data_IF_767999530839
#
_entry.id   IF_767999530839
#
_cell.length_a   1.000
_cell.length_b   1.000
_cell.length_c   1.000
_cell.angle_alpha   90.00
_cell.angle_beta   90.00
_cell.angle_gamma   90.00
#
_symmetry.space_group_name_H-M   'P 1'
#
loop_
_entity.id
_entity.type
_entity.pdbx_description
1 polymer ?
#
# COMPACT_ATOMS: atom_id res chain seq x y z
N UNK A 1 26.36 23.50 23.07
CA UNK A 1 27.58 23.56 22.02
C UNK A 1 26.32 24.51 21.07
N UNK A 2 27.45 25.90 19.98
CA UNK A 2 26.77 26.89 19.65
C UNK A 2 25.96 26.68 18.68
N UNK A 3 24.90 27.72 18.04
CA UNK A 3 23.35 27.90 17.12
C UNK A 3 24.30 28.88 16.18
N UNK A 4 23.88 28.82 15.44
CA UNK A 4 23.50 29.56 13.92
C UNK A 4 24.16 30.97 13.47
N UNK A 5 24.43 31.06 12.47
CA UNK A 5 24.87 32.34 11.32
C UNK A 5 23.90 32.07 10.52
N UNK A 6 23.16 32.60 9.85
CA UNK A 6 22.97 34.37 9.85
C UNK A 6 21.71 34.79 9.52
N UNK A 7 21.45 36.35 10.30
CA UNK A 7 20.63 37.08 9.76
C UNK A 7 20.45 37.75 8.43
N UNK A 8 19.68 37.93 7.82
CA UNK A 8 18.87 39.06 7.71
C UNK A 8 17.63 39.94 7.52
N UNK A 9 17.63 40.78 7.63
CA UNK A 9 16.09 41.35 8.20
C UNK A 9 16.16 42.27 7.53
N UNK A 10 15.17 42.76 6.40
CA UNK A 10 14.30 43.96 5.95
C UNK A 10 12.91 44.11 5.83
N UNK A 11 12.02 44.80 5.88
CA UNK A 11 11.99 45.83 6.59
C UNK A 11 10.42 46.25 6.95
N UNK A 12 10.12 47.36 8.06
CA UNK A 12 8.60 47.03 7.78
C UNK A 12 7.74 47.99 6.98
N UNK A 13 6.51 47.60 7.06
CA UNK A 13 5.01 48.48 7.09
C UNK A 13 4.05 48.38 7.75
N UNK A 14 3.35 49.25 8.50
CA UNK A 14 2.82 49.72 10.17
C UNK A 14 1.33 49.63 9.24
N UNK A 15 0.35 49.89 9.78
CA UNK A 15 -0.83 50.44 9.95
C UNK A 15 -2.23 49.09 10.08
N UNK A 16 -3.20 49.28 10.33
CA UNK A 16 -3.84 50.12 12.14
C UNK A 16 -4.78 49.18 12.17
N UNK A 17 -5.21 49.86 13.80
CA UNK A 17 -5.95 49.32 14.44
C UNK A 17 -6.96 50.34 14.06
N UNK A 18 -8.11 49.29 14.39
CA UNK A 18 -9.95 50.17 14.68
C UNK A 18 -10.78 48.86 14.93
N UNK A 19 -11.48 49.18 15.96
CA UNK A 19 -12.19 48.87 17.06
C UNK A 19 -13.76 48.45 16.79
N UNK A 20 -14.35 48.09 17.54
CA UNK A 20 -15.86 48.00 17.97
C UNK A 20 -17.13 48.12 16.90
N UNK A 21 -18.11 47.10 17.29
CA UNK A 21 -19.30 46.67 16.68
C UNK A 21 -19.79 45.21 17.38
N UNK A 22 -20.45 45.79 18.51
CA UNK A 22 -21.32 45.02 19.74
C UNK A 22 -22.58 45.20 19.01
N UNK A 23 -23.55 43.83 19.32
CA UNK A 23 -25.00 43.87 19.02
C UNK A 23 -25.93 43.89 17.60
N UNK A 24 -27.16 43.63 16.99
CA UNK A 24 -27.46 42.61 17.93
C UNK A 24 -28.60 42.13 17.65
N UNK A 25 -28.71 40.96 18.71
CA UNK A 25 -30.16 39.54 17.86
C UNK A 25 -31.07 40.11 17.33
N UNK A 26 -31.33 39.69 16.45
CA UNK A 26 -32.59 39.39 15.96
C UNK A 26 -33.49 37.91 15.85
N UNK A 27 -34.28 38.22 16.64
CA UNK A 27 -35.47 36.65 16.86
C UNK A 27 -35.66 36.43 15.73
N UNK A 28 -35.92 34.57 15.97
CA UNK A 28 -36.37 34.35 15.08
C UNK A 28 -38.21 34.25 14.79
N UNK A 29 -38.49 34.49 13.31
CA UNK A 29 -39.63 33.92 13.55
C UNK A 29 -40.23 33.26 12.05
N UNK A 30 -40.96 32.40 12.03
CA UNK A 30 -41.09 31.52 10.80
C UNK A 30 -42.37 31.89 9.85
N UNK A 31 -41.39 31.83 8.23
CA UNK A 31 -42.15 32.22 7.34
C UNK A 31 -42.36 30.93 5.75
N UNK A 32 -43.15 30.27 6.34
CA UNK A 32 -44.27 29.32 5.23
C UNK A 32 -43.30 29.72 3.68
N UNK A 33 -43.32 28.50 3.66
CA UNK A 33 -43.24 27.67 2.24
C UNK A 33 -43.43 28.10 0.93
N UNK A 34 -43.39 29.24 0.82
CA UNK A 34 -43.64 29.47 -1.18
C UNK A 34 -43.07 28.83 -2.20
N UNK A 35 -43.14 27.05 -2.57
CA UNK A 35 -43.12 26.47 -3.68
C UNK A 35 -42.44 27.42 -4.93
N UNK A 36 -41.11 27.65 -5.17
CA UNK A 36 -40.72 28.47 -6.29
C UNK A 36 -39.90 27.24 -6.70
N UNK A 37 -40.56 26.99 -8.13
CA UNK A 37 -39.98 25.94 -8.86
C UNK A 37 -38.47 26.51 -8.99
N UNK A 38 -37.43 25.73 -8.19
CA UNK A 38 -36.18 25.66 -8.84
C UNK A 38 -35.89 24.70 -10.18
N UNK A 39 -36.21 25.69 -11.16
CA UNK A 39 -35.19 24.58 -12.58
C UNK A 39 -33.96 24.39 -12.29
N UNK A 40 -33.69 23.13 -11.58
CA UNK A 40 -32.61 22.92 -11.61
C UNK A 40 -32.31 22.76 -12.98
N UNK A 41 -31.59 23.68 -13.88
CA UNK A 41 -30.28 23.58 -14.69
C UNK A 41 -29.44 22.35 -14.33
N UNK A 42 -29.94 21.52 -14.87
CA UNK A 42 -28.48 20.26 -14.37
C UNK A 42 -27.61 20.81 -15.37
N UNK A 43 -26.39 21.33 -14.20
CA UNK A 43 -25.15 21.95 -14.80
C UNK A 43 -24.82 20.91 -15.82
N UNK A 44 -24.72 20.81 -17.00
CA UNK A 44 -24.04 19.80 -17.79
C UNK A 44 -22.88 19.48 -17.67
N UNK A 45 -22.63 18.27 -16.58
CA UNK A 45 -21.39 18.29 -16.49
C UNK A 45 -20.32 17.97 -17.63
N UNK A 46 -19.45 18.73 -17.65
CA UNK A 46 -18.25 19.16 -18.77
C UNK A 46 -18.02 17.88 -18.67
N UNK A 47 -17.37 17.04 -19.99
CA UNK A 47 -17.18 15.74 -20.20
C UNK A 47 -15.40 16.54 -20.28
N UNK A 48 -15.05 15.52 -19.48
CA UNK A 48 -13.31 15.96 -18.97
C UNK A 48 -12.67 15.56 -20.84
N UNK A 49 -12.00 15.86 -21.27
CA UNK A 49 -11.13 15.56 -22.47
C UNK A 49 -10.23 14.14 -22.07
N UNK A 50 -9.60 14.45 -21.30
CA UNK A 50 -8.48 13.61 -20.15
C UNK A 50 -8.73 13.85 -18.93
N UNK A 51 -8.80 12.22 -18.32
CA UNK A 51 -8.51 11.96 -17.14
C UNK A 51 -8.05 10.85 -16.88
N UNK A 52 -6.89 11.30 -15.14
CA UNK A 52 -5.89 10.85 -15.31
C UNK A 52 -6.46 9.51 -13.78
N UNK A 53 -6.37 8.28 -14.39
CA UNK A 53 -6.51 6.88 -13.36
C UNK A 53 -5.61 6.88 -12.36
N UNK A 54 -6.12 6.28 -11.28
CA UNK A 54 -5.35 6.33 -10.26
C UNK A 54 -4.13 5.08 -10.56
N UNK A 55 -3.28 5.17 -10.05
CA UNK A 55 -2.07 4.21 -9.95
C UNK A 55 -1.91 3.73 -8.41
N UNK A 56 -2.68 2.16 -8.64
CA UNK A 56 -3.06 1.64 -8.07
C UNK A 56 -1.35 0.73 -7.39
N UNK A 57 -1.87 0.21 -6.07
CA UNK A 57 -0.34 -0.08 -5.12
C UNK A 57 0.08 -1.24 -5.80
N UNK A 58 1.36 -1.39 -5.84
CA UNK A 58 1.92 -2.85 -6.23
C UNK A 58 2.88 -3.75 -5.17
N UNK A 59 3.41 -4.85 -5.40
CA UNK A 59 3.84 -6.05 -4.63
C UNK A 59 4.67 -6.62 -5.70
N UNK A 60 5.92 -6.51 -4.58
CA UNK A 60 6.71 -6.86 -5.32
C UNK A 60 7.83 -7.80 -4.76
N UNK A 61 8.23 -8.66 -5.25
CA UNK A 61 8.69 -10.12 -4.71
C UNK A 61 10.20 -9.95 -4.56
N UNK A 62 10.72 -10.59 -3.23
CA UNK A 62 12.33 -9.78 -2.91
C UNK A 62 12.52 -8.81 -3.30
N UNK A 63 13.73 -8.76 -4.32
CA UNK A 63 13.88 -7.52 -4.60
C UNK A 63 13.77 -6.33 -5.66
N UNK A 64 12.80 -7.17 -6.14
CA UNK A 64 12.14 -6.81 -7.69
C UNK A 64 11.86 -5.55 -7.61
N UNK A 65 11.79 -4.87 -8.65
CA UNK A 65 10.87 -3.05 -8.81
C UNK A 65 10.28 -3.37 -9.46
N UNK A 66 9.15 -2.43 -8.68
CA UNK A 66 7.95 -2.31 -9.49
C UNK A 66 7.73 -1.37 -10.66
N UNK A 67 7.48 -1.41 -12.03
CA UNK A 67 7.48 -0.84 -12.90
C UNK A 67 5.88 0.16 -12.88
N UNK A 68 5.66 1.82 -12.77
CA UNK A 68 4.97 2.69 -13.01
C UNK A 68 5.45 3.13 -13.97
N UNK A 69 3.96 3.70 -14.84
CA UNK A 69 3.68 4.15 -15.91
C UNK A 69 2.43 5.23 -15.94
N UNK A 70 2.39 6.31 -16.57
CA UNK A 70 1.08 7.24 -16.39
C UNK A 70 0.27 6.33 -16.63
N UNK A 71 -0.58 6.35 -15.90
CA UNK A 71 -2.33 5.82 -16.45
C UNK A 71 -3.72 6.67 -16.86
N UNK A 72 -4.13 6.72 -17.99
CA UNK A 72 -4.95 8.12 -18.05
C UNK A 72 -6.40 7.36 -18.92
N UNK A 73 -7.16 8.31 -19.51
CA UNK A 73 -8.09 7.75 -20.50
C UNK A 73 -8.32 9.19 -20.80
N UNK A 74 -8.63 8.68 -22.45
CA UNK A 74 -9.57 10.22 -23.01
C UNK A 74 -10.67 10.11 -23.85
N UNK A 75 -10.61 11.23 -24.32
CA UNK A 75 -12.53 11.21 -24.88
C UNK A 75 -11.54 10.87 -26.39
N UNK A 76 -13.15 10.98 -27.71
CA UNK A 76 -12.76 10.02 -28.85
C UNK A 76 -12.28 12.13 -29.69
N UNK A 77 -11.14 12.47 -30.15
CA UNK A 77 -11.33 13.36 -30.81
C UNK A 77 -9.70 14.39 -29.65
N UNK A 78 -9.38 13.77 -28.62
CA UNK A 78 -8.14 13.99 -28.47
C UNK A 78 -6.72 13.37 -29.02
N UNK A 79 -5.89 14.55 -29.04
CA UNK A 79 -4.18 14.12 -29.32
C UNK A 79 -3.42 14.44 -28.31
N UNK A 80 -2.96 13.24 -27.69
CA UNK A 80 -1.90 13.55 -26.17
C UNK A 80 -0.59 13.65 -26.81
N UNK A 81 -0.16 14.62 -26.02
CA UNK A 81 1.35 15.40 -26.58
C UNK A 81 2.47 14.69 -25.81
N UNK A 82 1.77 14.72 -24.36
CA UNK A 82 2.61 13.61 -23.83
C UNK A 82 2.28 13.35 -22.43
N UNK A 83 2.72 12.20 -21.77
CA UNK A 83 1.98 11.50 -20.75
C UNK A 83 3.50 11.09 -19.94
N UNK A 84 3.51 11.60 -19.14
CA UNK A 84 5.12 11.99 -18.04
C UNK A 84 4.62 11.78 -16.40
N UNK A 85 5.91 11.28 -15.69
CA UNK A 85 6.13 10.93 -14.12
C UNK A 85 6.80 11.55 -13.81
N UNK A 86 6.83 12.33 -12.66
CA UNK A 86 7.36 12.58 -11.28
C UNK A 86 7.30 11.62 -10.01
N UNK A 87 8.26 11.20 -9.56
CA UNK A 87 7.93 10.60 -8.30
C UNK A 87 8.99 11.17 -7.07
N UNK A 88 9.13 11.07 -6.02
CA UNK A 88 9.22 11.32 -4.85
C UNK A 88 9.02 10.32 -3.84
N UNK A 89 10.17 10.29 -3.09
CA UNK A 89 10.07 9.55 -1.83
C UNK A 89 10.85 10.61 -0.79
N UNK A 90 9.11 10.90 0.09
CA UNK A 90 9.37 11.92 1.03
C UNK A 90 9.79 13.40 0.64
N UNK A 91 10.92 14.02 1.32
CA UNK A 91 11.08 15.13 0.84
C UNK A 91 12.15 15.04 -0.90
N UNK A 92 12.80 13.82 -1.00
CA UNK A 92 13.78 13.36 -2.38
C UNK A 92 13.18 13.08 -3.22
N UNK A 93 13.48 13.69 -4.77
CA UNK A 93 12.83 13.81 -5.98
C UNK A 93 13.88 12.44 -6.11
N UNK A 94 13.04 11.53 -6.81
CA UNK A 94 13.20 10.17 -7.18
C UNK A 94 13.53 10.21 -8.91
N UNK A 95 12.52 10.41 -9.17
CA UNK A 95 12.67 10.30 -10.95
C UNK A 95 11.85 11.73 -11.71
N UNK A 96 11.70 12.22 -12.46
CA UNK A 96 11.56 13.57 -12.74
C UNK A 96 11.15 13.42 -15.03
N UNK A 97 9.81 13.58 -15.33
CA UNK A 97 9.84 13.81 -16.22
C UNK A 97 9.94 12.30 -17.00
N UNK A 98 9.42 11.27 -16.71
CA UNK A 98 9.85 10.21 -17.52
C UNK A 98 8.99 9.47 -17.51
N UNK A 99 8.78 8.52 -18.73
CA UNK A 99 7.60 7.76 -19.27
C UNK A 99 7.50 6.30 -18.37
N UNK A 100 8.11 5.93 -18.11
CA UNK A 100 8.15 4.84 -16.98
C UNK A 100 9.18 4.59 -15.88
N UNK A 101 9.15 4.64 -14.82
CA UNK A 101 9.85 4.71 -13.65
C UNK A 101 10.16 3.33 -12.63
N UNK A 102 11.18 2.45 -12.60
CA UNK A 102 11.33 1.21 -11.46
C UNK A 102 11.56 2.03 -10.57
N UNK A 103 10.54 1.51 -9.45
CA UNK A 103 10.93 1.31 -7.61
C UNK A 103 10.85 0.57 -7.15
N UNK A 104 11.79 0.63 -5.96
CA UNK A 104 11.97 -0.45 -5.15
C UNK A 104 10.25 -0.29 -3.95
N UNK A 105 10.75 -1.27 -3.11
CA UNK A 105 9.30 -1.23 -1.70
C UNK A 105 9.61 0.33 -1.41
N UNK A 106 8.36 0.69 -0.95
CA UNK A 106 8.52 2.03 -0.13
C UNK A 106 6.80 2.55 -0.37
N UNK A 107 6.80 3.86 0.52
CA UNK A 107 5.96 4.96 -0.16
C UNK A 107 6.62 6.08 -0.97
N UNK A 108 5.44 6.37 -2.07
CA UNK A 108 6.15 7.54 -2.68
C UNK A 108 4.76 8.54 -3.27
N UNK A 109 5.40 9.33 -3.36
CA UNK A 109 4.61 10.01 -4.02
C UNK A 109 4.78 10.41 -6.01
N UNK A 110 3.54 10.11 -6.75
CA UNK A 110 3.38 9.71 -7.98
C UNK A 110 3.32 11.01 -8.52
N UNK A 111 3.24 12.08 -9.38
CA UNK A 111 2.43 13.14 -10.11
C UNK A 111 2.60 13.00 -11.37
N UNK A 112 1.42 12.21 -11.95
CA UNK A 112 1.20 11.66 -13.48
C UNK A 112 0.88 13.18 -13.92
N UNK A 113 1.23 13.71 -15.24
CA UNK A 113 1.33 15.06 -16.22
C UNK A 113 0.59 14.71 -17.37
N UNK A 114 -0.02 14.81 -18.16
CA UNK A 114 -0.88 14.44 -19.13
C UNK A 114 -1.13 15.86 -19.94
N UNK A 115 -0.38 15.94 -21.21
CA UNK A 115 -0.63 17.16 -22.21
C UNK A 115 -0.69 16.97 -23.16
N UNK A 116 -2.22 17.64 -23.57
CA UNK A 116 -3.39 17.02 -25.06
C UNK A 116 -3.84 18.35 -25.40
N UNK A 117 -3.98 18.14 -26.86
CA UNK A 117 -4.75 18.96 -27.61
C UNK A 117 -6.12 18.76 -27.90
N UNK A 118 -7.18 19.37 -27.35
CA UNK A 118 -8.59 19.23 -27.56
C UNK A 118 -9.00 20.21 -28.14
N UNK A 119 -9.94 20.51 -29.28
CA UNK A 119 -10.42 21.13 -30.31
C UNK A 119 -9.30 22.80 -30.36
N UNK A 120 -8.45 22.32 -31.36
CA UNK A 120 -7.11 23.25 -31.12
C UNK A 120 -6.35 24.17 -30.21
N UNK A 121 -7.24 23.80 -28.64
CA UNK A 121 -6.25 24.07 -27.53
C UNK A 121 -5.55 23.31 -27.12
N UNK A 122 -4.58 23.31 -26.33
CA UNK A 122 -3.39 22.22 -26.01
C UNK A 122 -3.72 22.88 -23.69
N UNK A 123 -3.78 21.88 -23.27
CA UNK A 123 -4.57 21.51 -21.96
C UNK A 123 -3.32 20.46 -21.61
N UNK A 124 -2.95 20.82 -19.86
CA UNK A 124 -2.15 19.83 -19.26
C UNK A 124 -3.31 19.68 -18.44
N UNK A 125 -3.17 18.40 -17.57
CA UNK A 125 -4.01 17.79 -16.29
C UNK A 125 -2.61 16.90 -15.46
N UNK A 126 -2.88 17.27 -13.92
CA UNK A 126 -1.60 16.96 -13.29
C UNK A 126 -2.53 16.12 -12.20
N UNK A 127 -2.19 14.65 -11.69
CA UNK A 127 -2.62 14.73 -10.58
C UNK A 127 -1.61 13.50 -9.90
N UNK A 128 -1.80 14.03 -8.59
CA UNK A 128 -0.86 13.36 -7.52
C UNK A 128 -1.38 12.78 -6.47
N UNK A 129 -0.46 11.24 -6.66
CA UNK A 129 -1.06 10.49 -5.82
C UNK A 129 -0.08 9.88 -4.29
N UNK A 130 -0.24 9.26 -3.92
CA UNK A 130 0.24 8.23 -2.65
C UNK A 130 0.13 6.87 -3.33
N UNK A 131 1.60 5.94 -3.72
CA UNK A 131 1.54 4.76 -4.03
C UNK A 131 3.11 4.23 -3.36
N UNK A 132 1.86 3.22 -2.37
CA UNK A 132 2.96 2.11 -1.63
C UNK A 132 3.28 1.00 -2.67
N UNK A 133 4.44 0.58 -2.50
CA UNK A 133 5.35 -0.79 -3.61
C UNK A 133 5.55 -1.28 -2.07
N UNK A 134 4.82 -2.33 -1.64
CA UNK A 134 4.92 -3.46 -0.13
C UNK A 134 5.61 -4.86 -1.39
N UNK A 135 6.56 -5.16 -0.61
CA UNK A 135 7.60 -6.41 -0.71
C UNK A 135 6.09 -7.66 -0.62
N UNK A 136 6.20 -8.42 -1.67
CA UNK A 136 5.63 -9.94 -1.14
C UNK A 136 6.03 -10.52 0.02
N UNK A 137 5.46 -10.53 1.15
CA UNK A 137 5.97 -11.56 2.25
C UNK A 137 6.19 -12.72 1.46
N UNK A 138 7.82 -12.98 1.60
CA UNK A 138 7.90 -14.33 1.45
C UNK A 138 6.91 -15.24 1.53
N UNK A 139 6.06 -15.97 0.33
CA UNK A 139 5.09 -17.14 0.52
C UNK A 139 5.66 -17.87 1.92
N UNK A 140 5.08 -17.44 3.02
CA UNK A 140 5.75 -18.63 3.66
C UNK A 140 5.31 -20.37 3.71
N UNK A 141 6.84 -20.51 2.65
CA UNK A 141 6.88 -21.87 2.11
C UNK A 141 5.90 -22.67 3.17
N UNK A 142 5.27 -23.96 2.59
CA UNK A 142 4.57 -24.72 4.07
C UNK A 142 5.73 -25.77 4.99
N UNK A 143 5.82 -25.54 6.03
CA UNK A 143 6.87 -25.60 6.74
C UNK A 143 6.69 -27.29 7.48
N UNK A 144 5.09 -27.64 7.17
CA UNK A 144 4.31 -28.84 7.66
C UNK A 144 3.23 -29.03 6.67
N UNK A 145 3.17 -30.29 7.07
CA UNK A 145 1.99 -31.29 6.47
C UNK A 145 0.85 -31.54 7.67
N UNK A 146 0.16 -31.45 8.03
CA UNK A 146 -0.70 -32.16 8.47
C UNK A 146 -1.07 -33.60 7.84
N UNK A 147 -0.77 -34.44 8.99
CA UNK A 147 -1.07 -36.25 8.57
C UNK A 147 -1.89 -36.44 9.62
N UNK A 148 -2.78 -37.60 9.48
CA UNK A 148 -4.06 -38.27 9.95
C UNK A 148 -3.84 -39.24 11.40
N UNK A 149 -1.98 -39.44 11.63
CA UNK A 149 -1.47 -40.49 12.58
C UNK A 149 -1.98 -41.70 12.07
N UNK A 150 -2.17 -41.94 11.13
CA UNK A 150 -2.71 -43.42 10.05
C UNK A 150 -1.55 -44.03 9.57
N UNK A 151 -0.57 -43.03 9.10
CA UNK A 151 0.55 -43.74 8.09
C UNK A 151 1.98 -43.60 9.00
N UNK A 152 2.84 -44.15 8.99
CA UNK A 152 4.39 -44.05 9.47
C UNK A 152 5.23 -43.26 8.43
N UNK A 153 4.66 -42.96 7.76
CA UNK A 153 5.93 -42.25 6.54
C UNK A 153 4.98 -40.81 6.30
N UNK A 154 6.31 -39.74 6.50
CA UNK A 154 5.68 -38.40 5.73
C UNK A 154 5.94 -37.89 4.20
N UNK A 155 5.38 -37.57 3.54
CA UNK A 155 5.65 -37.08 2.49
C UNK A 155 7.02 -36.71 2.13
N UNK A 156 7.12 -36.89 0.86
CA UNK A 156 9.11 -36.01 0.53
C UNK A 156 9.18 -34.78 0.68
N UNK A 157 10.53 -34.44 0.97
CA UNK A 157 10.78 -33.26 2.01
C UNK A 157 10.02 -32.39 3.05
N UNK A 158 9.90 -33.39 4.09
CA UNK A 158 8.71 -33.51 5.06
C UNK A 158 9.81 -34.60 6.16
N UNK A 159 10.93 -34.65 6.41
CA UNK A 159 12.05 -35.88 7.11
C UNK A 159 11.29 -35.47 8.34
N UNK A 160 11.08 -34.14 9.15
CA UNK A 160 10.78 -34.40 10.53
C UNK A 160 9.05 -35.25 10.96
N UNK A 161 8.89 -35.98 12.26
CA UNK A 161 7.83 -36.49 12.36
C UNK A 161 7.21 -35.63 13.63
N UNK A 162 6.18 -34.88 13.81
CA UNK A 162 5.32 -34.73 14.78
C UNK A 162 4.01 -35.25 15.45
N UNK A 163 4.24 -35.77 16.52
CA UNK A 163 2.93 -36.28 17.13
C UNK A 163 3.08 -36.07 19.16
N UNK A 164 1.81 -36.52 19.03
CA UNK A 164 1.83 -35.96 21.09
C UNK A 164 1.92 -37.77 21.29
N UNK A 165 2.91 -37.71 22.04
CA UNK A 165 3.36 -38.56 22.62
C UNK A 165 3.67 -38.62 24.41
N UNK A 166 4.12 -39.77 24.68
CA UNK A 166 4.34 -40.43 26.57
C UNK A 166 2.63 -40.01 26.85
N UNK A 167 2.89 -40.54 28.60
CA UNK A 167 1.86 -40.75 29.15
C UNK A 167 0.96 -39.28 29.67
N UNK A 168 1.89 -38.00 29.12
CA UNK A 168 1.19 -35.95 29.34
C UNK A 168 0.72 -35.83 28.00
N UNK A 169 0.54 -36.72 26.73
CA UNK A 169 0.16 -36.32 25.38
C UNK A 169 0.94 -35.10 24.89
N UNK A 170 1.98 -35.46 25.33
CA UNK A 170 2.90 -33.66 25.00
C UNK A 170 3.56 -33.95 23.50
N UNK A 171 3.19 -32.83 22.72
CA UNK A 171 4.10 -32.45 21.21
C UNK A 171 5.25 -32.49 21.53
N UNK A 172 5.80 -33.77 20.63
CA UNK A 172 7.06 -34.20 20.44
C UNK A 172 7.11 -34.53 18.56
N UNK A 173 8.68 -33.85 18.38
CA UNK A 173 9.20 -33.80 17.43
C UNK A 173 10.70 -35.22 17.41
N UNK A 174 10.20 -35.83 16.06
CA UNK A 174 11.20 -37.22 15.66
C UNK A 174 12.06 -37.00 14.48
N UNK A 175 13.14 -37.05 14.46
CA UNK A 175 14.27 -36.35 13.48
C UNK A 175 14.87 -37.96 12.73
N UNK A 176 14.99 -37.87 11.77
CA UNK A 176 15.17 -39.34 10.79
C UNK A 176 16.90 -39.73 11.74
N UNK A 177 17.01 -40.48 12.25
CA UNK A 177 17.32 -41.54 12.99
C UNK A 177 17.84 -41.41 14.70
N UNK A 178 16.49 -40.59 14.99
CA UNK A 178 16.09 -40.89 16.62
C UNK A 178 15.24 -42.40 16.47
N UNK A 179 15.93 -42.80 17.81
CA UNK A 179 15.22 -44.17 18.27
C UNK A 179 13.82 -44.45 18.29
N UNK A 180 13.37 -43.52 18.03
CA UNK A 180 11.84 -43.78 17.90
C UNK A 180 11.43 -43.30 16.45
N UNK A 181 11.59 -42.95 15.27
CA UNK A 181 11.69 -42.26 14.23
C UNK A 181 10.93 -43.33 13.24
N UNK A 182 11.19 -44.25 13.49
CA UNK A 182 10.66 -45.49 12.33
C UNK A 182 9.18 -46.13 12.82
N UNK A 183 9.30 -45.81 14.60
CA UNK A 183 7.81 -46.31 15.34
C UNK A 183 6.91 -45.62 15.48
N UNK A 184 7.06 -44.05 15.34
CA UNK A 184 5.72 -42.47 15.23
C UNK A 184 4.91 -42.41 14.28
N UNK A 185 4.36 -42.72 14.36
CA UNK A 185 3.22 -42.24 13.15
C UNK A 185 2.86 -40.74 13.55
N UNK A 186 3.35 -40.06 12.48
CA UNK A 186 3.62 -38.70 12.58
C UNK A 186 1.26 -37.93 12.22
N UNK A 187 1.59 -37.21 13.19
CA UNK A 187 0.73 -36.29 12.90
C UNK A 187 0.29 -35.18 12.51
N UNK A 188 1.61 -34.60 12.27
CA UNK A 188 1.91 -33.55 11.43
C UNK A 188 3.89 -33.43 11.30
N UNK A 189 4.11 -33.54 9.76
CA UNK A 189 5.36 -33.54 9.44
C UNK A 189 5.97 -32.43 8.97
N UNK A 190 7.51 -32.29 9.84
CA UNK A 190 7.81 -30.75 9.46
C UNK A 190 9.16 -30.83 8.67
N UNK A 191 9.23 -30.07 7.63
CA UNK A 191 10.66 -29.97 6.77
C UNK A 191 11.99 -29.82 7.62
N UNK A 192 11.59 -29.07 8.71
CA UNK A 192 12.98 -29.26 9.71
C UNK A 192 12.58 -28.97 11.18
N UNK A 193 13.74 -29.60 11.69
CA UNK A 193 13.27 -29.95 13.73
C UNK A 193 13.26 -28.35 14.19
N UNK A 194 13.74 -27.16 13.28
CA UNK A 194 13.21 -25.56 14.10
C UNK A 194 12.12 -25.10 13.29
N UNK A 195 11.21 -25.70 12.22
CA UNK A 195 9.97 -25.41 11.79
C UNK A 195 9.09 -26.21 12.75
N UNK A 196 9.13 -27.55 13.08
CA UNK A 196 8.70 -28.51 14.22
C UNK A 196 8.61 -27.58 15.67
N UNK A 197 9.86 -27.01 16.43
CA UNK A 197 10.16 -26.29 17.53
C UNK A 197 9.66 -25.05 17.38
N UNK A 198 9.11 -24.26 16.00
CA UNK A 198 8.13 -23.02 16.00
C UNK A 198 6.95 -23.54 16.19
N UNK A 199 6.46 -24.25 15.70
CA UNK A 199 5.05 -25.15 15.99
C UNK A 199 5.04 -25.44 17.25
N UNK A 200 5.85 -25.43 18.41
CA UNK A 200 5.62 -25.52 20.03
C UNK A 200 6.10 -26.87 20.08
N UNK A 201 6.74 -27.92 19.08
CA UNK A 201 7.23 -29.16 19.41
C UNK A 201 8.24 -29.35 20.21
N UNK A 202 8.48 -30.29 21.22
CA UNK A 202 9.74 -30.12 21.75
C UNK A 202 10.21 -31.66 21.16
N UNK A 203 11.49 -32.09 21.31
CA UNK A 203 12.61 -32.91 21.10
C UNK A 203 12.19 -34.09 21.37
N UNK A 204 12.14 -35.06 20.86
CA UNK A 204 12.04 -36.49 21.45
C UNK A 204 13.63 -36.91 22.50
N UNK A 205 13.64 -37.21 23.38
CA UNK A 205 15.01 -37.27 24.52
C UNK A 205 16.02 -38.49 23.75
N UNK A 206 15.26 -39.35 22.95
CA UNK A 206 16.26 -40.09 22.18
C UNK A 206 16.01 -40.43 20.62
#
# INVERSE_FOLDING_TARGET
>A
MKKFVQRLLCAAASGALVLSGTAVAASAQPQVAAASSVVHVAAAKKTVPVTVKKIGNKTVEGSAKATIKPNYTKIKNVKIKSALVTVAKGKKTVAKNKNSVKLAAGTYKVTTAVKYTYKGKTSTVKKTETLKVTKKAAAKKKTSVAMNGKTYNCPAGYPVKGNRTGSKNEWKYHVKGGAFYDRTKPEECFKTAADAKKAGYRASKR
#
